data_IF_510447643763
#
_entry.id   IF_510447643763
#
_cell.length_a   1.000
_cell.length_b   1.000
_cell.length_c   1.000
_cell.angle_alpha   90.00
_cell.angle_beta   90.00
_cell.angle_gamma   90.00
#
_symmetry.space_group_name_H-M   'P 1'
#
loop_
_entity.id
_entity.type
_entity.pdbx_description
1 polymer ?
#
# COMPACT_ATOMS: atom_id res chain seq x y z
N UNK A 1 -8.39 -21.42 -21.24
CA UNK A 1 -9.42 -21.29 -20.02
C UNK A 1 -8.06 -20.30 -19.34
N UNK A 2 -7.85 -18.74 -18.97
CA UNK A 2 -7.25 -18.16 -18.27
C UNK A 2 -7.97 -18.11 -16.87
N UNK A 3 -7.49 -18.83 -15.79
CA UNK A 3 -7.89 -18.63 -14.39
C UNK A 3 -7.47 -17.02 -13.83
N UNK A 4 -8.56 -16.35 -13.51
CA UNK A 4 -9.08 -15.33 -13.31
C UNK A 4 -8.70 -15.22 -11.91
N UNK A 5 -6.59 -14.93 -11.94
CA UNK A 5 -5.86 -14.70 -10.66
C UNK A 5 -6.88 -13.87 -9.71
N UNK A 6 -7.52 -13.79 -8.70
CA UNK A 6 -7.82 -12.91 -7.78
C UNK A 6 -6.94 -11.90 -6.79
N UNK A 7 -6.92 -10.47 -7.60
CA UNK A 7 -5.71 -9.94 -7.41
C UNK A 7 -5.64 -9.10 -5.94
N UNK A 8 -6.95 -9.04 -5.07
CA UNK A 8 -7.26 -8.77 -4.15
C UNK A 8 -7.98 -10.04 -3.38
N UNK A 9 -7.75 -10.24 -2.46
CA UNK A 9 -8.37 -10.97 -1.40
C UNK A 9 -9.59 -10.56 -1.35
N UNK A 10 -10.48 -11.25 -1.05
CA UNK A 10 -12.41 -11.40 -0.90
C UNK A 10 -12.46 -10.53 0.43
N UNK A 11 -11.83 -10.84 1.36
CA UNK A 11 -11.58 -9.68 2.47
C UNK A 11 -11.93 -8.17 1.97
N UNK A 12 -11.25 -7.65 1.67
CA UNK A 12 -11.46 -6.46 0.69
C UNK A 12 -12.33 -6.21 -0.42
N UNK A 13 -13.41 -6.79 -0.20
CA UNK A 13 -14.28 -6.65 -1.22
C UNK A 13 -15.47 -6.08 -0.15
N UNK A 14 -16.24 -4.48 -0.47
CA UNK A 14 -17.19 -4.39 0.03
C UNK A 14 -18.18 -4.21 -0.58
N UNK A 15 -19.67 -4.74 -0.22
CA UNK A 15 -20.61 -4.53 -0.59
C UNK A 15 -20.89 -2.91 -1.04
N UNK A 16 -21.02 -1.97 0.12
CA UNK A 16 -21.09 -0.50 -0.29
C UNK A 16 -19.97 0.19 -0.52
N UNK A 17 -20.08 0.96 -0.67
CA UNK A 17 -19.15 2.50 -0.76
C UNK A 17 -18.33 2.33 0.77
N UNK A 18 -17.02 2.33 0.64
CA UNK A 18 -16.26 2.63 1.92
C UNK A 18 -14.96 3.74 1.38
N UNK A 19 -15.67 4.66 2.60
CA UNK A 19 -15.15 5.75 2.90
C UNK A 19 -13.80 5.47 4.00
N UNK A 20 -12.22 5.31 2.83
CA UNK A 20 -11.24 5.53 4.00
C UNK A 20 -10.17 6.59 4.05
N UNK A 21 -9.75 7.17 5.19
CA UNK A 21 -8.86 8.08 5.30
C UNK A 21 -7.29 8.03 5.63
N UNK A 22 -6.74 8.66 4.91
CA UNK A 22 -5.03 8.61 4.98
C UNK A 22 -4.74 9.44 5.65
N UNK A 23 -3.91 8.79 7.37
CA UNK A 23 -3.01 9.72 7.83
C UNK A 23 -1.26 9.75 7.31
N UNK A 24 -1.04 10.32 7.18
CA UNK A 24 0.31 10.87 6.53
C UNK A 24 1.25 11.49 7.91
N UNK A 25 1.74 10.30 8.77
CA UNK A 25 2.83 10.73 9.54
C UNK A 25 4.24 11.78 8.87
N UNK A 26 4.80 12.43 9.17
CA UNK A 26 5.55 13.41 8.65
C UNK A 26 6.58 13.33 9.39
N UNK A 27 6.92 12.24 10.04
CA UNK A 27 8.22 12.48 10.86
C UNK A 27 9.56 11.87 9.93
N UNK A 28 10.33 12.76 9.64
CA UNK A 28 11.67 12.68 8.80
C UNK A 28 12.51 11.25 9.32
N UNK A 29 12.08 10.07 9.82
CA UNK A 29 12.74 8.88 9.90
C UNK A 29 12.43 7.70 9.28
N UNK A 30 13.19 6.92 9.33
CA UNK A 30 13.14 5.41 8.60
C UNK A 30 11.46 4.93 9.05
N UNK A 31 10.83 4.74 7.99
CA UNK A 31 9.23 3.99 8.78
C UNK A 31 8.26 5.21 8.61
N UNK A 32 8.61 6.60 7.67
CA UNK A 32 7.45 7.71 7.53
C UNK A 32 6.43 6.74 6.38
N UNK A 33 5.71 5.78 7.27
CA UNK A 33 4.33 5.16 6.52
C UNK A 33 3.37 5.92 6.30
N UNK A 34 2.63 5.42 5.20
CA UNK A 34 0.97 5.98 5.44
C UNK A 34 -0.10 4.86 6.21
N UNK A 35 -0.86 5.87 7.02
CA UNK A 35 -1.56 4.57 7.35
C UNK A 35 -3.47 4.89 7.29
N UNK A 36 -4.21 4.11 6.73
CA UNK A 36 -5.41 4.19 6.30
C UNK A 36 -6.37 3.23 7.13
N UNK A 37 -7.26 4.25 7.52
CA UNK A 37 -8.33 4.17 8.54
C UNK A 37 -9.69 4.10 8.35
N UNK A 38 -10.99 3.49 8.31
CA UNK A 38 -12.32 3.34 8.08
C UNK A 38 -13.00 4.85 8.83
N UNK A 39 -13.98 4.74 8.57
CA UNK A 39 -15.04 5.74 9.20
C UNK A 39 -15.40 5.50 11.04
N UNK A 40 -14.80 4.73 11.31
CA UNK A 40 -15.07 4.30 12.80
C UNK A 40 -13.61 4.23 13.90
N UNK A 41 -12.40 4.67 12.89
CA UNK A 41 -11.24 4.86 13.36
C UNK A 41 -10.45 3.47 13.28
N UNK A 42 -10.67 2.45 12.92
CA UNK A 42 -9.67 1.20 12.85
C UNK A 42 -9.02 1.55 11.89
N UNK A 43 -7.58 1.19 11.99
CA UNK A 43 -6.47 0.86 11.22
C UNK A 43 -6.83 -0.29 10.12
N UNK A 44 -6.91 -0.16 8.89
CA UNK A 44 -7.39 -0.94 7.79
C UNK A 44 -5.93 -1.21 6.64
N UNK A 45 -5.47 -0.47 6.70
CA UNK A 45 -4.00 -0.61 5.85
C UNK A 45 -2.96 0.06 6.52
N UNK A 46 -1.63 -0.45 6.44
CA UNK A 46 -0.09 0.57 6.15
C UNK A 46 0.17 0.60 5.24
N UNK A 47 1.06 1.79 4.75
CA UNK A 47 1.73 1.82 3.52
C UNK A 47 3.01 2.09 3.79
N UNK A 48 4.20 1.34 3.22
CA UNK A 48 5.75 1.66 3.91
C UNK A 48 6.55 1.41 2.76
N UNK A 49 7.50 2.27 2.99
CA UNK A 49 8.68 2.01 1.98
C UNK A 49 9.56 1.48 2.68
N UNK A 50 10.46 0.20 2.41
CA UNK A 50 11.13 -0.42 3.08
C UNK A 50 12.45 0.12 2.35
N UNK A 51 12.96 1.10 1.98
CA UNK A 51 13.80 1.77 1.38
C UNK A 51 15.01 2.15 2.16
N UNK A 52 15.87 1.20 2.39
CA UNK A 52 17.01 1.01 2.89
C UNK A 52 18.36 1.96 2.02
N UNK A 53 17.94 2.43 1.14
CA UNK A 53 18.99 3.25 0.02
C UNK A 53 18.19 4.16 -0.56
N UNK A 54 18.53 5.07 -0.84
CA UNK A 54 17.87 6.15 -1.98
C UNK A 54 17.62 5.84 -3.45
N UNK A 55 17.83 4.70 -3.79
CA UNK A 55 17.91 3.64 -4.93
C UNK A 55 16.64 2.58 -5.04
N UNK A 56 16.03 2.10 -3.55
CA UNK A 56 14.98 1.32 -3.36
C UNK A 56 13.72 2.00 -2.92
N UNK A 57 14.05 3.47 -3.00
CA UNK A 57 12.99 4.14 -2.58
C UNK A 57 11.65 4.50 -4.06
N UNK A 58 11.65 3.22 -4.84
CA UNK A 58 10.95 3.20 -5.68
C UNK A 58 10.07 1.66 -5.56
N UNK A 59 10.03 1.19 -4.00
CA UNK A 59 9.16 0.19 -3.63
C UNK A 59 8.02 0.48 -2.60
N UNK A 60 6.88 0.14 -2.68
CA UNK A 60 6.27 0.74 -1.72
C UNK A 60 5.15 -1.00 -1.68
N UNK A 61 5.38 -1.18 -0.07
CA UNK A 61 4.69 -2.07 1.02
C UNK A 61 2.74 -1.39 1.32
N UNK A 62 2.08 -2.33 0.51
CA UNK A 62 0.56 -2.54 1.20
C UNK A 62 0.56 -3.49 2.40
N UNK A 63 0.39 -3.36 3.59
CA UNK A 63 -0.02 -4.49 4.47
C UNK A 63 -1.71 -4.70 4.95
N UNK A 64 -1.30 -5.37 5.42
CA UNK A 64 -2.84 -5.27 6.50
C UNK A 64 -2.74 -5.01 7.76
N UNK A 65 -3.38 -4.44 8.93
CA UNK A 65 -2.55 -4.18 10.20
C UNK A 65 -1.89 -5.14 11.08
N UNK A 66 -2.12 -6.64 10.51
CA UNK A 66 -1.04 -7.54 11.31
C UNK A 66 0.38 -7.68 10.49
N UNK A 67 0.61 -6.83 9.68
CA UNK A 67 2.01 -6.44 9.25
C UNK A 67 1.84 -7.49 8.38
N UNK A 68 0.81 -8.08 7.57
CA UNK A 68 0.87 -8.96 6.12
C UNK A 68 0.95 -8.23 5.06
N UNK A 69 2.08 -8.83 4.44
CA UNK A 69 2.05 -7.92 2.82
C UNK A 69 1.36 -8.68 2.15
N UNK A 70 0.03 -7.68 1.71
CA UNK A 70 -0.67 -7.66 0.52
C UNK A 70 -0.92 -7.63 -1.07
N UNK A 71 0.30 -6.06 -1.00
CA UNK A 71 0.73 -6.16 -2.68
C UNK A 71 1.67 -5.27 -2.46
N UNK A 72 2.78 -5.45 -3.38
CA UNK A 72 4.33 -4.95 -3.23
C UNK A 72 4.03 -3.98 -4.89
N UNK A 73 4.34 -2.61 -4.71
CA UNK A 73 3.98 -1.41 -5.88
C UNK A 73 5.58 -0.89 -6.22
N UNK A 74 6.04 -1.24 -7.17
CA UNK A 74 7.52 -0.81 -7.91
C UNK A 74 7.28 0.01 -8.45
N UNK A 75 8.06 1.39 -8.60
CA UNK A 75 8.28 1.87 -9.72
C UNK A 75 9.43 1.88 -10.84
N UNK A 76 8.76 1.57 -12.04
CA UNK A 76 9.65 1.61 -13.04
C UNK A 76 10.94 2.79 -13.33
N UNK A 77 11.91 2.62 -13.09
CA UNK A 77 13.48 2.94 -12.78
C UNK A 77 13.56 3.89 -14.52
N UNK A 78 13.16 3.24 -15.36
CA UNK A 78 13.40 3.50 -16.77
C UNK A 78 12.78 4.26 -17.27
N UNK A 79 11.31 4.54 -16.59
CA UNK A 79 9.98 5.11 -17.44
C UNK A 79 10.10 6.54 -17.34
N UNK A 80 9.89 6.98 -18.38
CA UNK A 80 9.92 8.89 -18.37
C UNK A 80 8.34 9.25 -18.40
N UNK A 81 7.54 8.21 -18.29
CA UNK A 81 5.83 8.21 -18.02
C UNK A 81 5.92 7.76 -16.32
N UNK A 82 6.90 7.55 -15.56
CA UNK A 82 6.71 7.24 -14.22
C UNK A 82 5.75 5.84 -13.80
N UNK A 83 5.75 5.32 -14.06
CA UNK A 83 4.47 3.94 -14.09
C UNK A 83 4.85 3.09 -12.96
N UNK A 84 3.66 2.58 -12.33
CA UNK A 84 4.19 1.32 -10.99
C UNK A 84 3.80 0.31 -12.23
N UNK A 85 4.37 -1.05 -11.31
CA UNK A 85 4.07 -2.14 -11.37
C UNK A 85 4.21 -3.29 -10.39
#
# INVERSE_FOLDING_TARGET
>A
MKRSEVIVDGSFIYEKETQLTIRKTCLFFPGDGLTVYDCSGHLVFRVDTYATNASHRSELVLMDPSGRCLLTVRRKRVDRRKRWA
#
